data_IF_907954935148
#
_entry.id   IF_907954935148
#
_cell.length_a   1.000
_cell.length_b   1.000
_cell.length_c   1.000
_cell.angle_alpha   90.00
_cell.angle_beta   90.00
_cell.angle_gamma   90.00
#
_symmetry.space_group_name_H-M   'P 1'
#
loop_
_entity.id
_entity.type
_entity.pdbx_description
1 polymer ?
#
# COMPACT_ATOMS: atom_id res chain seq x y z
N UNK A 1 -13.26 33.35 -58.83
CA UNK A 1 -12.89 32.35 -57.85
C UNK A 1 -12.01 33.38 -56.81
N UNK A 2 -12.15 32.61 -55.54
CA UNK A 2 -11.88 33.23 -53.93
C UNK A 2 -12.58 32.97 -53.15
N UNK A 3 -13.75 32.89 -53.53
CA UNK A 3 -14.94 33.08 -52.52
C UNK A 3 -15.18 31.25 -51.57
N UNK A 4 -15.02 30.66 -52.14
CA UNK A 4 -15.15 29.17 -51.53
C UNK A 4 -13.93 28.18 -50.54
N UNK A 5 -12.95 28.59 -50.67
CA UNK A 5 -11.85 28.27 -50.06
C UNK A 5 -11.69 28.78 -48.36
N UNK A 6 -12.46 30.05 -48.54
CA UNK A 6 -12.44 30.23 -47.09
C UNK A 6 -14.08 30.04 -45.69
N UNK A 7 -15.14 29.11 -46.45
CA UNK A 7 -15.61 28.50 -45.61
C UNK A 7 -15.32 26.88 -45.11
N UNK A 8 -14.87 26.38 -46.25
CA UNK A 8 -13.73 25.11 -45.65
C UNK A 8 -12.85 25.22 -44.64
N UNK A 9 -12.30 26.23 -44.42
CA UNK A 9 -11.30 26.38 -43.33
C UNK A 9 -12.24 26.54 -41.87
N UNK A 10 -13.20 27.32 -41.97
CA UNK A 10 -14.13 27.23 -40.79
C UNK A 10 -14.60 26.52 -40.16
N UNK A 11 -15.06 24.96 -41.44
CA UNK A 11 -16.00 24.16 -40.77
C UNK A 11 -15.07 23.15 -40.44
N UNK A 12 -13.72 23.08 -41.19
CA UNK A 12 -12.84 22.17 -39.85
C UNK A 12 -12.30 22.71 -38.38
N UNK A 13 -11.84 24.04 -38.30
CA UNK A 13 -11.94 24.43 -37.40
C UNK A 13 -13.05 24.23 -36.42
N UNK A 14 -13.90 24.07 -36.37
CA UNK A 14 -15.09 23.96 -35.93
C UNK A 14 -15.36 22.40 -35.55
N UNK A 15 -14.97 21.53 -36.32
CA UNK A 15 -14.83 20.19 -36.19
C UNK A 15 -13.74 19.79 -35.38
N UNK A 16 -12.36 20.57 -35.31
CA UNK A 16 -11.37 20.00 -34.27
C UNK A 16 -11.90 20.87 -33.49
N UNK A 17 -12.46 21.87 -33.11
CA UNK A 17 -12.81 22.39 -31.96
C UNK A 17 -13.83 21.99 -31.03
N UNK A 18 -14.86 21.16 -31.20
CA UNK A 18 -15.67 19.42 -31.21
C UNK A 18 -15.04 18.58 -30.88
N UNK A 19 -14.26 18.27 -31.57
CA UNK A 19 -13.23 16.61 -31.46
C UNK A 19 -12.83 17.35 -29.96
N UNK A 20 -12.27 18.19 -29.86
CA UNK A 20 -11.09 18.45 -28.81
C UNK A 20 -11.90 18.60 -27.54
N UNK A 21 -13.41 19.04 -27.57
CA UNK A 21 -14.33 19.17 -26.45
C UNK A 21 -14.76 17.88 -25.90
N UNK A 22 -15.31 17.08 -27.38
CA UNK A 22 -15.10 15.56 -26.97
C UNK A 22 -14.05 14.59 -26.37
N UNK A 23 -12.75 15.25 -26.35
CA UNK A 23 -11.89 14.76 -26.21
C UNK A 23 -11.91 14.55 -24.36
N UNK A 24 -12.30 15.76 -23.88
CA UNK A 24 -12.20 16.19 -22.62
C UNK A 24 -13.47 15.63 -22.07
N UNK A 25 -14.56 14.11 -22.98
CA UNK A 25 -15.40 14.22 -22.27
C UNK A 25 -15.40 12.44 -21.83
N UNK A 26 -13.79 12.14 -21.81
CA UNK A 26 -13.81 10.88 -21.57
C UNK A 26 -12.69 10.48 -20.38
N UNK A 27 -12.46 12.13 -19.81
CA UNK A 27 -11.86 12.19 -18.31
C UNK A 27 -12.75 11.66 -17.38
N UNK A 28 -12.78 10.85 -16.31
CA UNK A 28 -13.45 10.23 -15.49
C UNK A 28 -13.14 11.66 -14.01
N UNK A 29 -14.55 11.42 -13.44
CA UNK A 29 -14.74 12.47 -11.91
C UNK A 29 -13.60 13.06 -11.42
N UNK A 30 -12.47 12.43 -11.52
CA UNK A 30 -11.45 12.58 -10.46
C UNK A 30 -10.40 13.58 -11.02
N UNK A 31 -9.92 14.40 -10.36
CA UNK A 31 -8.97 15.42 -10.70
C UNK A 31 -7.60 14.36 -10.72
N UNK A 32 -7.15 13.93 -11.31
CA UNK A 32 -5.63 12.96 -11.32
C UNK A 32 -4.29 13.94 -11.18
N UNK A 33 -3.57 13.70 -10.05
CA UNK A 33 -2.60 14.38 -9.99
C UNK A 33 -1.40 14.29 -11.09
N UNK A 34 -0.65 15.77 -11.32
CA UNK A 34 0.14 16.02 -12.72
C UNK A 34 0.92 15.15 -12.63
N UNK A 35 1.92 14.30 -11.74
CA UNK A 35 2.98 13.08 -11.87
C UNK A 35 2.01 11.98 -12.26
N UNK A 36 0.73 11.12 -12.29
CA UNK A 36 -0.21 10.37 -12.80
C UNK A 36 -0.73 10.64 -13.56
N UNK A 37 -1.00 8.94 -13.75
CA UNK A 37 -2.30 8.36 -14.97
C UNK A 37 -3.34 7.62 -14.21
N UNK A 38 -4.54 8.21 -14.20
CA UNK A 38 -5.12 7.85 -13.39
C UNK A 38 -6.36 7.08 -14.56
N UNK A 39 -7.19 6.07 -13.88
CA UNK A 39 -8.30 5.33 -14.45
C UNK A 39 -9.30 5.14 -13.41
N UNK A 40 -10.45 4.17 -13.75
CA UNK A 40 -11.21 3.75 -12.84
C UNK A 40 -10.86 2.97 -11.87
N UNK A 41 -9.72 1.84 -11.96
CA UNK A 41 -9.55 0.97 -11.24
C UNK A 41 -7.87 1.05 -10.66
N UNK A 42 -7.12 2.19 -11.12
CA UNK A 42 -5.92 2.28 -11.18
C UNK A 42 -5.30 3.66 -11.36
N UNK A 43 -4.23 3.90 -10.32
CA UNK A 43 -3.52 5.04 -9.73
C UNK A 43 -2.27 4.80 -10.08
N UNK A 44 -1.77 5.48 -11.68
CA UNK A 44 -0.35 4.92 -11.69
C UNK A 44 0.75 6.53 -12.13
N UNK A 45 1.58 6.60 -10.84
CA UNK A 45 2.23 7.99 -10.53
C UNK A 45 3.75 7.31 -11.09
N UNK A 46 4.52 7.56 -12.53
CA UNK A 46 6.15 7.16 -12.49
C UNK A 46 7.07 8.24 -12.96
N UNK A 47 6.49 9.79 -12.99
CA UNK A 47 6.99 10.62 -12.89
C UNK A 47 7.53 11.40 -12.08
N UNK A 48 8.50 11.24 -11.96
CA UNK A 48 9.48 12.10 -11.14
C UNK A 48 9.22 13.25 -10.13
N UNK A 49 9.18 12.80 -8.70
CA UNK A 49 8.41 13.94 -7.62
C UNK A 49 9.09 14.30 -7.07
N UNK A 50 9.28 15.61 -6.48
CA UNK A 50 9.34 15.79 -5.10
C UNK A 50 8.49 15.99 -3.90
N UNK A 51 7.12 16.26 -4.37
CA UNK A 51 5.87 16.41 -3.12
C UNK A 51 5.96 15.48 -2.12
N UNK A 52 5.62 15.92 -1.03
CA UNK A 52 5.78 14.61 0.04
C UNK A 52 4.54 14.29 0.67
N UNK A 53 3.58 14.88 -0.62
CA UNK A 53 1.84 14.12 -0.06
C UNK A 53 1.24 12.96 -1.04
N UNK A 54 1.03 12.08 -0.45
CA UNK A 54 0.23 10.89 -0.98
C UNK A 54 -0.62 11.24 -2.15
N UNK A 55 -0.59 10.83 -3.01
CA UNK A 55 -1.36 11.05 -4.15
C UNK A 55 -2.97 11.14 -4.45
N UNK A 56 -4.02 11.61 -3.49
CA UNK A 56 -5.16 12.08 -3.30
C UNK A 56 -6.04 12.46 -4.49
N UNK A 57 -6.79 11.41 -5.02
CA UNK A 57 -7.94 12.41 -6.18
C UNK A 57 -8.36 13.55 -5.94
N UNK A 58 -8.08 14.49 -6.21
CA UNK A 58 -9.44 15.51 -5.86
C UNK A 58 -10.36 15.13 -6.61
N UNK A 59 -11.80 15.52 -5.57
CA UNK A 59 -13.18 15.79 -6.10
C UNK A 59 -13.17 17.88 -7.14
N UNK A 60 -14.21 17.13 -7.96
CA UNK A 60 -14.39 18.46 -8.58
C UNK A 60 -15.41 18.58 -7.83
N UNK A 61 -16.30 19.56 -7.26
CA UNK A 61 -17.50 19.86 -6.47
C UNK A 61 -18.02 20.25 -8.13
N UNK A 62 -18.64 19.54 -9.01
CA UNK A 62 -19.33 20.20 -10.08
C UNK A 62 -20.69 20.43 -9.15
N UNK A 63 -20.92 21.66 -9.39
CA UNK A 63 -22.37 22.78 -8.94
C UNK A 63 -23.41 22.12 -9.64
N UNK A 64 -24.10 21.26 -8.69
CA UNK A 64 -25.90 20.68 -8.98
C UNK A 64 -25.84 20.39 -10.27
N UNK A 65 -25.75 19.25 -10.98
CA UNK A 65 -26.77 18.77 -11.39
C UNK A 65 -27.37 16.83 -10.90
N UNK A 66 -27.50 16.77 -9.50
CA UNK A 66 -28.31 15.29 -9.45
C UNK A 66 -28.19 14.19 -9.84
N UNK A 67 -26.58 13.56 -9.71
CA UNK A 67 -26.49 12.29 -9.49
C UNK A 67 -25.78 12.53 -8.37
N UNK A 68 -26.02 11.76 -7.14
CA UNK A 68 -25.14 11.61 -6.05
C UNK A 68 -24.48 10.29 -6.24
N UNK A 69 -23.11 10.95 -7.08
CA UNK A 69 -22.12 9.59 -7.14
C UNK A 69 -21.19 9.61 -5.82
N UNK A 70 -21.81 8.14 -5.07
CA UNK A 70 -21.15 8.34 -3.95
C UNK A 70 -19.49 8.59 -3.68
N UNK A 71 -18.74 9.35 -3.33
CA UNK A 71 -17.72 9.76 -3.43
C UNK A 71 -16.09 8.76 -2.76
N UNK A 72 -17.23 7.61 -2.02
CA UNK A 72 -16.67 6.65 -1.25
C UNK A 72 -16.60 5.40 -1.95
N UNK A 73 -17.51 5.41 -3.25
CA UNK A 73 -17.71 4.37 -4.24
C UNK A 73 -16.39 4.68 -5.38
N UNK A 74 -16.30 5.66 -5.59
CA UNK A 74 -15.06 6.12 -6.52
C UNK A 74 -13.50 5.58 -6.05
N UNK A 75 -13.38 6.12 -4.49
CA UNK A 75 -11.96 5.04 -4.10
C UNK A 75 -12.06 3.84 -3.56
N UNK A 76 -13.44 3.65 -3.55
CA UNK A 76 -13.37 1.53 -3.47
C UNK A 76 -13.30 0.95 -4.35
N UNK A 77 -13.70 1.59 -5.79
CA UNK A 77 -13.03 0.86 -7.42
C UNK A 77 -11.58 1.05 -7.33
N UNK A 78 -10.74 1.96 -6.56
CA UNK A 78 -9.15 1.91 -6.91
C UNK A 78 -9.01 0.65 -6.82
N UNK A 79 -8.44 -0.69 -7.29
CA UNK A 79 -8.05 -1.78 -6.58
C UNK A 79 -6.15 -1.68 -6.86
N UNK A 80 -5.91 -0.92 -7.79
CA UNK A 80 -4.19 -1.05 -7.97
C UNK A 80 -3.83 0.84 -7.89
N UNK A 81 -2.51 0.63 -7.10
CA UNK A 81 -2.15 1.58 -6.31
C UNK A 81 -0.34 1.63 -7.04
N UNK A 82 0.07 2.43 -7.80
CA UNK A 82 1.78 2.32 -8.79
C UNK A 82 2.26 3.21 -8.34
N UNK A 83 2.97 3.90 -7.36
CA UNK A 83 4.42 4.47 -7.17
C UNK A 83 5.95 4.66 -7.25
N UNK A 84 6.38 5.41 -8.20
CA UNK A 84 7.85 4.94 -8.65
C UNK A 84 8.30 6.03 -8.39
N UNK A 85 9.85 6.46 -8.30
CA UNK A 85 10.15 8.00 -8.31
C UNK A 85 9.97 8.63 -7.63
N UNK A 86 9.27 8.77 -6.51
CA UNK A 86 8.86 10.12 -5.71
C UNK A 86 9.86 10.29 -4.44
N UNK A 87 10.60 10.74 -4.83
CA UNK A 87 11.58 11.33 -4.06
C UNK A 87 11.06 11.98 -2.16
N UNK A 88 9.97 12.68 -2.87
CA UNK A 88 9.69 13.35 -1.52
C UNK A 88 8.98 12.79 -0.70
N UNK A 89 8.30 11.83 -0.75
CA UNK A 89 7.19 10.21 -0.12
C UNK A 89 7.97 9.98 0.72
N UNK A 90 8.25 10.28 1.85
CA UNK A 90 9.01 9.40 2.96
C UNK A 90 8.39 8.96 4.43
N UNK A 91 6.62 8.98 4.16
CA UNK A 91 6.02 8.64 5.16
C UNK A 91 4.83 8.58 4.58
N UNK A 92 4.29 6.84 4.28
CA UNK A 92 3.01 6.45 4.13
C UNK A 92 1.98 6.48 5.68
N UNK A 93 0.77 7.78 5.70
CA UNK A 93 -0.13 7.47 7.01
C UNK A 93 -0.92 6.94 6.98
N UNK A 94 -1.72 6.90 7.76
CA UNK A 94 -3.13 5.94 7.95
C UNK A 94 -4.20 6.40 7.22
N UNK A 95 -4.31 7.85 6.88
CA UNK A 95 -5.06 8.62 6.59
C UNK A 95 -5.06 8.44 4.83
N UNK A 96 -3.77 7.93 4.48
CA UNK A 96 -3.51 8.26 2.94
C UNK A 96 -4.27 6.93 2.42
N UNK A 97 -4.11 5.88 3.51
CA UNK A 97 -4.89 4.21 2.50
C UNK A 97 -6.36 3.96 3.27
N UNK A 98 -6.85 4.89 3.66
CA UNK A 98 -8.42 4.75 4.69
C UNK A 98 -9.65 4.37 3.60
N UNK A 99 -9.62 5.60 2.64
CA UNK A 99 -10.10 5.68 1.38
C UNK A 99 -10.40 4.64 0.53
N UNK A 100 -8.98 3.81 -0.08
CA UNK A 100 -8.87 2.90 -0.61
C UNK A 100 -9.41 1.61 -0.51
N UNK A 101 -10.58 1.40 0.08
CA UNK A 101 -10.96 -0.30 0.82
C UNK A 101 -10.98 -1.12 -0.20
N UNK A 102 -11.08 -0.89 -1.44
CA UNK A 102 -11.05 -1.76 -2.90
C UNK A 102 -9.90 -2.44 -2.89
N UNK A 103 -8.79 -1.23 -2.31
CA UNK A 103 -7.45 -2.20 -2.93
C UNK A 103 -6.57 -3.43 -3.00
N UNK A 104 -6.39 -3.68 -4.30
CA UNK A 104 -5.73 -5.29 -4.01
C UNK A 104 -4.02 -4.87 -4.50
N UNK A 105 -3.08 -4.30 -5.13
CA UNK A 105 -2.42 -4.17 -4.77
C UNK A 105 -1.50 -2.20 -4.69
N UNK A 106 -1.02 -2.63 -4.19
CA UNK A 106 -0.19 -1.67 -3.65
C UNK A 106 1.81 -1.69 -4.31
N UNK A 107 2.06 -1.00 -4.88
CA UNK A 107 3.83 -0.86 -5.22
C UNK A 107 3.89 1.02 -4.94
N UNK A 108 5.08 0.89 -3.67
CA UNK A 108 5.51 2.20 -3.78
C UNK A 108 7.04 1.95 -3.27
N UNK A 109 7.93 1.72 -5.02
CA UNK A 109 9.11 1.57 -5.39
C UNK A 109 9.98 2.45 -5.73
N UNK A 110 10.90 2.62 -5.21
CA UNK A 110 12.43 2.96 -5.75
C UNK A 110 12.19 4.63 -5.13
N UNK A 111 11.17 4.93 -4.13
CA UNK A 111 10.83 6.31 -3.64
C UNK A 111 11.80 6.42 -2.10
N UNK A 112 11.62 7.42 -1.64
CA UNK A 112 12.37 7.94 -0.74
C UNK A 112 11.70 7.66 1.27
N UNK A 113 10.42 6.38 1.07
CA UNK A 113 9.83 5.89 1.90
C UNK A 113 10.07 5.47 3.26
N UNK A 114 10.47 5.70 4.51
CA UNK A 114 11.36 5.86 5.71
C UNK A 114 10.30 4.84 6.59
N UNK A 115 9.30 5.15 6.55
CA UNK A 115 8.13 5.16 7.81
C UNK A 115 7.02 5.16 7.46
N UNK A 116 5.78 3.61 7.68
CA UNK A 116 4.70 3.68 7.44
C UNK A 116 3.41 3.65 8.96
N UNK A 117 3.06 4.14 9.02
CA UNK A 117 2.33 4.61 10.23
C UNK A 117 1.48 2.79 10.77
N UNK A 118 1.37 2.44 11.82
CA UNK A 118 1.37 1.44 12.13
C UNK A 118 -0.35 1.08 12.01
N UNK A 119 -1.48 1.76 11.35
CA UNK A 119 -2.78 1.42 10.77
C UNK A 119 -2.80 1.57 9.16
N UNK A 120 -1.91 2.13 8.64
CA UNK A 120 -1.20 2.43 7.39
C UNK A 120 -2.45 0.97 6.14
N UNK A 121 -2.34 0.22 6.49
CA UNK A 121 -3.51 -1.02 5.70
C UNK A 121 -4.73 -1.82 6.47
N UNK A 122 -5.15 -0.94 7.56
CA UNK A 122 -6.67 -1.44 8.71
C UNK A 122 -7.37 -1.66 7.90
N UNK A 123 -7.36 -0.51 6.50
CA UNK A 123 -9.10 -0.01 6.25
C UNK A 123 -8.95 -1.29 4.61
N UNK A 124 -7.34 -2.03 4.21
CA UNK A 124 -7.46 -2.49 3.09
C UNK A 124 -7.48 -4.31 3.09
N UNK A 125 -8.59 -4.56 3.52
CA UNK A 125 -8.33 -5.76 4.09
C UNK A 125 -8.36 -6.97 2.60
N UNK A 126 -8.61 -6.24 0.90
CA UNK A 126 -8.38 -7.05 0.09
C UNK A 126 -7.24 -7.06 -0.34
N UNK A 127 -6.11 -6.36 0.20
CA UNK A 127 -5.10 -5.93 -0.32
C UNK A 127 -3.96 -7.30 -0.34
N UNK A 128 -3.57 -7.82 -1.65
CA UNK A 128 -2.61 -8.91 -1.59
C UNK A 128 -1.58 -9.43 -1.96
N UNK A 129 -0.84 -8.07 -2.53
CA UNK A 129 0.22 -7.58 -3.19
C UNK A 129 0.53 -6.37 -2.78
N UNK A 130 1.83 -6.14 -2.35
CA UNK A 130 2.40 -5.35 -1.48
C UNK A 130 4.26 -5.42 -2.12
N UNK A 131 4.47 -4.24 -2.89
CA UNK A 131 6.01 -3.86 -3.29
C UNK A 131 6.24 -2.32 -2.80
N UNK A 132 7.27 -3.13 -1.63
CA UNK A 132 8.07 -1.25 -1.01
C UNK A 132 9.32 -1.55 -1.49
N UNK A 133 9.83 -2.38 -2.41
CA UNK A 133 11.48 -2.94 -3.11
C UNK A 133 12.26 -1.28 -3.00
N UNK A 134 13.59 -0.70 -3.32
CA UNK A 134 14.02 0.31 -3.24
C UNK A 134 13.94 1.64 -2.31
N UNK A 135 13.47 1.03 -1.03
CA UNK A 135 12.88 2.04 -0.12
C UNK A 135 13.81 2.26 0.62
N UNK A 136 14.02 3.59 1.17
CA UNK A 136 15.37 3.25 2.54
C UNK A 136 14.36 2.73 3.85
N UNK A 137 13.91 2.05 3.80
CA UNK A 137 13.09 1.56 4.99
C UNK A 137 13.83 0.43 5.70
N UNK A 138 14.68 0.82 6.97
CA UNK A 138 15.34 0.40 8.71
C UNK A 138 14.80 -0.58 8.80
N UNK A 139 13.19 -0.84 9.02
CA UNK A 139 12.62 -1.49 9.71
C UNK A 139 11.02 -1.97 9.18
N UNK A 140 10.46 -2.99 9.47
CA UNK A 140 9.27 -3.21 9.22
C UNK A 140 8.36 -3.95 9.97
N UNK A 141 7.36 -3.77 10.52
CA UNK A 141 6.47 -4.43 11.27
C UNK A 141 5.19 -5.37 10.99
N UNK A 142 5.69 -6.60 11.53
CA UNK A 142 4.45 -7.40 11.18
C UNK A 142 2.95 -7.04 10.93
N UNK A 143 2.80 -6.07 11.93
CA UNK A 143 1.70 -5.49 12.44
C UNK A 143 0.61 -5.00 11.67
N UNK A 144 1.10 -4.18 10.34
CA UNK A 144 0.57 -3.85 9.31
C UNK A 144 0.13 -5.07 8.33
N UNK A 145 0.39 -5.96 9.03
CA UNK A 145 -0.26 -7.47 7.47
C UNK A 145 -0.90 -7.87 8.37
N UNK A 146 -1.16 -8.12 10.05
CA UNK A 146 -1.98 -8.96 10.66
C UNK A 146 -3.23 -9.18 10.15
N UNK A 147 -3.95 -8.64 9.09
CA UNK A 147 -5.16 -8.68 9.09
C UNK A 147 -5.55 -8.78 7.43
N UNK A 148 -3.82 -9.04 6.70
CA UNK A 148 -4.28 -9.45 5.26
C UNK A 148 -3.93 -10.90 4.98
N UNK A 149 -4.25 -11.72 4.15
CA UNK A 149 -3.95 -12.88 3.93
C UNK A 149 -2.86 -12.31 2.22
N UNK A 150 -1.49 -11.82 2.41
CA UNK A 150 -0.34 -11.55 0.99
C UNK A 150 -0.10 -12.82 0.37
N UNK A 151 -0.31 -12.54 -0.82
CA UNK A 151 0.00 -13.46 -1.34
C UNK A 151 1.81 -12.93 -2.13
N UNK A 152 1.93 -12.23 -1.97
CA UNK A 152 3.62 -11.33 -2.45
C UNK A 152 3.71 -9.75 -1.37
N UNK A 153 4.69 -9.64 -0.86
CA UNK A 153 5.63 -8.83 0.16
C UNK A 153 6.90 -8.76 -1.19
N UNK A 154 7.26 -7.68 -1.62
CA UNK A 154 8.69 -6.99 -2.33
C UNK A 154 9.60 -6.02 -1.43
N UNK A 155 10.45 -6.67 -0.98
CA UNK A 155 11.41 -5.53 -0.38
C UNK A 155 12.93 -5.47 -0.94
N UNK A 156 13.08 -6.30 -1.68
CA UNK A 156 14.14 -6.37 -2.77
C UNK A 156 14.73 -4.63 -2.75
N UNK A 157 16.03 -4.85 -2.80
CA UNK A 157 16.93 -3.87 -2.33
C UNK A 157 16.42 -3.10 -1.04
N UNK A 158 15.91 -2.78 -0.18
CA UNK A 158 15.82 -2.86 0.88
C UNK A 158 16.79 -3.40 1.82
N UNK A 159 17.66 -2.33 3.08
CA UNK A 159 18.46 -2.91 3.71
C UNK A 159 17.97 -2.93 5.18
N UNK A 160 17.59 -3.57 5.89
CA UNK A 160 17.09 -3.39 7.23
C UNK A 160 18.07 -3.24 8.56
N UNK A 161 17.83 -2.99 9.25
CA UNK A 161 18.76 -2.34 10.76
C UNK A 161 18.57 -3.89 11.44
N UNK A 162 19.85 -4.97 11.23
CA UNK A 162 19.47 -6.35 12.29
C UNK A 162 18.82 -6.18 13.58
N UNK A 163 17.91 -7.13 13.95
CA UNK A 163 16.96 -6.99 15.36
C UNK A 163 16.26 -7.93 15.10
N UNK A 164 15.63 -7.56 16.65
CA UNK A 164 14.66 -8.48 17.02
C UNK A 164 13.22 -7.96 15.61
N UNK A 165 12.61 -6.99 16.23
CA UNK A 165 12.24 -6.57 15.29
C UNK A 165 11.71 -6.80 13.97
N UNK A 166 12.57 -7.41 13.01
CA UNK A 166 12.88 -7.79 11.52
C UNK A 166 12.40 -9.69 11.89
N UNK A 167 12.56 -9.97 13.00
CA UNK A 167 12.91 -11.77 12.85
C UNK A 167 11.63 -12.28 11.63
N UNK A 168 10.15 -11.73 12.14
CA UNK A 168 9.30 -11.94 11.60
C UNK A 168 9.59 -12.72 10.05
N UNK A 169 10.20 -11.31 9.21
CA UNK A 169 10.26 -11.19 7.22
C UNK A 169 11.04 -12.99 7.74
N UNK A 170 13.00 -13.31 8.49
CA UNK A 170 13.17 -14.39 8.34
C UNK A 170 12.06 -15.61 8.57
N UNK A 171 11.25 -15.78 9.53
CA UNK A 171 10.55 -16.90 9.62
C UNK A 171 9.56 -16.86 8.70
N UNK A 172 8.97 -15.52 8.14
CA UNK A 172 8.24 -16.01 6.66
C UNK A 172 8.74 -16.76 5.87
N UNK A 173 10.17 -16.29 5.64
CA UNK A 173 11.17 -16.98 4.34
C UNK A 173 11.25 -18.24 4.90
N UNK A 174 11.36 -18.60 5.68
CA UNK A 174 11.66 -20.07 6.44
C UNK A 174 10.27 -21.28 5.74
N UNK A 175 9.48 -20.33 6.35
CA UNK A 175 7.92 -20.65 5.46
C UNK A 175 7.17 -20.73 4.21
N UNK A 176 7.91 -20.28 3.58
CA UNK A 176 7.22 -19.86 2.56
C UNK A 176 6.60 -19.10 2.05
N UNK A 177 6.15 -17.70 3.48
CA UNK A 177 5.32 -16.92 3.12
C UNK A 177 5.53 -15.70 2.99
N UNK A 178 4.24 -15.21 1.78
CA UNK A 178 4.21 -14.00 0.98
C UNK A 178 5.29 -13.68 -0.01
N UNK A 179 5.84 -15.00 -0.80
CA UNK A 179 6.90 -14.93 -1.77
C UNK A 179 8.53 -14.34 -1.06
N UNK A 180 8.84 -14.56 0.28
CA UNK A 180 9.78 -14.13 0.61
C UNK A 180 10.85 -14.91 0.57
N UNK A 181 10.55 -15.72 0.43
CA UNK A 181 12.04 -16.67 0.59
C UNK A 181 12.33 -17.13 -1.09
N UNK A 182 11.81 -16.56 -2.55
CA UNK A 182 12.49 -15.85 -3.57
C UNK A 182 13.09 -15.04 -3.57
N UNK A 183 13.54 -14.02 -2.49
CA UNK A 183 13.65 -13.08 -2.30
C UNK A 183 14.96 -13.04 -1.72
N UNK A 184 16.58 -11.94 -2.25
CA UNK A 184 17.91 -11.95 -1.68
C UNK A 184 18.06 -10.77 -0.55
N UNK A 185 17.45 -11.13 0.55
CA UNK A 185 16.92 -9.69 1.62
C UNK A 185 18.23 -9.99 2.77
N UNK A 186 18.44 -8.62 2.83
CA UNK A 186 20.05 -8.06 4.03
C UNK A 186 19.54 -7.68 5.16
N UNK A 187 19.94 -7.38 6.08
CA UNK A 187 20.33 -6.55 7.19
C UNK A 187 21.72 -5.95 7.07
N UNK A 188 21.95 -5.03 8.35
CA UNK A 188 22.77 -4.26 8.79
C UNK A 188 22.82 -4.41 10.08
N UNK A 189 24.35 -5.04 10.52
CA UNK A 189 24.61 -4.55 12.13
C UNK A 189 26.12 -3.79 11.94
N UNK A 190 25.94 -2.16 12.51
CA UNK A 190 27.00 -1.49 12.64
C UNK A 190 27.76 -1.00 10.65
N UNK A 191 28.82 -2.24 10.44
CA UNK A 191 29.10 -2.02 9.44
C UNK A 191 29.23 -3.11 8.63
N UNK A 192 28.71 -4.27 8.84
CA UNK A 192 28.40 -5.53 8.65
C UNK A 192 26.92 -5.68 7.62
N UNK A 193 26.83 -6.15 6.28
CA UNK A 193 25.76 -6.71 6.31
C UNK A 193 25.40 -8.07 6.15
N UNK A 194 24.91 -8.47 6.42
CA UNK A 194 24.17 -10.08 6.33
C UNK A 194 23.24 -9.70 6.02
N UNK A 195 23.16 -11.45 4.94
CA UNK A 195 22.23 -12.21 4.56
C UNK A 195 21.00 -12.54 5.38
N UNK A 196 19.88 -12.01 5.50
CA UNK A 196 18.54 -12.24 6.56
C UNK A 196 18.33 -13.45 7.04
N UNK A 197 18.49 -14.45 6.18
CA UNK A 197 18.60 -16.36 6.36
C UNK A 197 19.56 -16.04 7.69
N UNK A 198 20.89 -15.76 7.44
CA UNK A 198 21.81 -15.98 8.15
C UNK A 198 21.54 -15.26 9.52
N UNK A 199 20.58 -14.08 10.06
CA UNK A 199 20.71 -13.26 10.94
C UNK A 199 20.67 -14.15 12.27
N UNK A 200 21.21 -13.92 13.55
CA UNK A 200 20.80 -14.64 14.37
C UNK A 200 21.01 -13.92 15.95
N UNK A 201 19.92 -13.50 16.23
CA UNK A 201 19.50 -12.22 17.77
C UNK A 201 19.43 -13.18 18.59
N UNK A 202 19.82 -13.25 20.30
CA UNK A 202 19.54 -13.73 20.93
C UNK A 202 18.64 -13.68 21.77
N UNK A 203 17.66 -14.35 22.13
CA UNK A 203 16.29 -14.64 23.14
C UNK A 203 15.73 -13.76 22.06
N UNK A 204 15.28 -14.55 20.51
CA UNK A 204 14.28 -13.32 19.98
C UNK A 204 13.46 -14.64 18.78
N UNK A 205 12.88 -14.81 19.64
CA UNK A 205 12.07 -16.19 19.36
C UNK A 205 10.07 -15.95 19.35
N UNK A 206 9.63 -16.61 18.94
CA UNK A 206 8.16 -16.68 18.97
C UNK A 206 7.72 -17.06 20.66
N UNK A 207 6.37 -15.93 21.01
CA UNK A 207 6.31 -16.14 22.20
C UNK A 207 5.69 -17.45 22.37
N UNK A 208 5.70 -18.15 23.70
CA UNK A 208 4.87 -19.73 24.14
C UNK A 208 3.48 -19.06 24.44
N UNK A 209 2.80 -19.94 24.48
CA UNK A 209 0.94 -19.53 24.98
C UNK A 209 0.63 -20.63 25.45
N UNK A 210 0.61 -20.74 27.43
CA UNK A 210 -0.10 -21.93 27.15
C UNK A 210 -1.53 -21.18 28.27
N UNK A 211 -2.95 -22.41 28.12
CA UNK A 211 -3.82 -22.14 28.51
C UNK A 211 -4.18 -23.44 29.94
N UNK A 212 -4.99 -22.62 30.48
CA UNK A 212 -4.71 -23.38 32.12
C UNK A 212 -6.20 -25.21 31.72
N UNK A 213 -7.33 -24.83 30.65
CA UNK A 213 -7.86 -25.83 30.41
C UNK A 213 -7.93 -25.44 28.93
N UNK A 214 -8.18 -26.39 28.03
CA UNK A 214 -8.38 -26.76 26.57
C UNK A 214 -9.97 -26.75 26.19
N UNK A 215 -10.67 -26.90 27.17
CA UNK A 215 -12.09 -27.55 27.35
C UNK A 215 -12.90 -26.95 28.55
N UNK A 216 -13.93 -26.62 28.79
CA UNK A 216 -14.31 -25.99 30.14
C UNK A 216 -16.06 -26.75 30.15
N UNK A 217 -16.37 -27.45 30.73
CA UNK A 217 -17.91 -28.31 31.12
C UNK A 217 -18.09 -27.47 32.27
N UNK A 218 -19.73 -26.61 31.83
CA UNK A 218 -20.03 -25.57 32.81
C UNK A 218 -21.33 -25.81 32.93
N UNK A 219 -21.77 -25.99 34.61
CA UNK A 219 -23.58 -26.26 34.26
C UNK A 219 -24.06 -24.79 34.87
N UNK A 220 -25.13 -24.57 34.18
CA UNK A 220 -26.13 -23.25 34.02
C UNK A 220 -26.26 -22.61 36.16
N UNK A 221 -25.51 -21.43 35.93
CA UNK A 221 -25.12 -20.91 37.33
C UNK A 221 -23.85 -20.82 37.45
N UNK A 222 -22.99 -21.95 37.12
CA UNK A 222 -21.92 -21.68 37.62
C UNK A 222 -20.53 -20.63 37.13
N UNK A 223 -19.97 -20.22 38.15
CA UNK A 223 -18.46 -19.39 37.68
C UNK A 223 -17.48 -20.37 37.19
N UNK A 224 -16.77 -19.64 36.11
CA UNK A 224 -15.72 -20.00 35.65
C UNK A 224 -14.86 -19.35 35.65
N UNK A 225 -13.54 -19.79 36.28
CA UNK A 225 -12.18 -18.93 35.64
C UNK A 225 -10.92 -19.41 34.59
N UNK A 226 -10.58 -19.11 33.72
CA UNK A 226 -9.73 -19.54 32.98
C UNK A 226 -8.24 -18.76 32.62
N UNK A 227 -7.55 -19.21 32.90
CA UNK A 227 -6.25 -18.08 33.01
C UNK A 227 -5.22 -18.32 31.49
N UNK A 228 -4.68 -17.68 31.82
CA UNK A 228 -3.79 -17.68 29.70
C UNK A 228 -2.51 -17.13 30.23
N UNK A 229 -1.45 -18.10 29.98
CA UNK A 229 -0.11 -17.45 30.64
C UNK A 229 0.99 -17.71 28.98
N UNK A 230 1.85 -16.35 29.12
CA UNK A 230 2.21 -15.65 28.08
C UNK A 230 3.84 -16.20 28.19
N UNK A 231 4.74 -16.70 27.92
CA UNK A 231 6.44 -16.90 27.85
C UNK A 231 7.01 -16.10 26.87
N UNK A 232 7.54 -15.23 27.42
CA UNK A 232 8.14 -14.19 26.14
C UNK A 232 9.57 -14.57 26.19
N UNK A 233 10.53 -15.21 25.47
CA UNK A 233 11.94 -15.41 24.76
C UNK A 233 12.27 -14.26 24.90
N UNK A 234 12.68 -13.02 25.51
CA UNK A 234 12.66 -11.54 25.68
C UNK A 234 14.20 -11.46 24.68
N UNK A 235 13.62 -10.41 23.91
CA UNK A 235 14.59 -9.02 23.94
C UNK A 235 13.62 -8.32 23.08
N UNK A 236 13.45 -7.24 23.69
CA UNK A 236 12.80 -5.51 23.26
C UNK A 236 13.62 -4.67 22.95
#
# INVERSE_FOLDING_TARGET
>A
MDLWFYSIRIYWWRVLFLMSIFQDYLSSMLDCPPTCSCSQTEIYCNKSDNDRFFPLLALQDTGSNGTNVDIKELFKNITSIHIENWTGLQTLKDVDMELYTGLQRLTIMNCNLKVIQPRAFAQNSNLRYINLSKNPLTTLSWQLFQNLQLAELRLDGVVFECGCNIRWIQLWMQRGEAGLHTQELYCKNEDSQIRLHNMYIQKCDLPEISVSHGSVLVTEGDNVTCELQWIWTTSA
#
